data_IF_059483318167
#
_entry.id   IF_059483318167
#
_cell.length_a   1.000
_cell.length_b   1.000
_cell.length_c   1.000
_cell.angle_alpha   90.00
_cell.angle_beta   90.00
_cell.angle_gamma   90.00
#
_symmetry.space_group_name_H-M   'P 1'
#
loop_
_entity.id
_entity.type
_entity.pdbx_description
1 polymer ?
#
# COMPACT_ATOMS: atom_id res chain seq x y z
N UNK A 1 -11.34 28.36 -5.89
CA UNK A 1 -11.15 26.96 -5.97
C UNK A 1 -12.67 26.78 -7.20
N UNK A 2 -12.00 25.83 -8.29
CA UNK A 2 -12.83 25.91 -9.65
C UNK A 2 -14.23 24.53 -9.18
N UNK A 3 -14.95 25.28 -9.01
CA UNK A 3 -16.30 23.99 -9.41
C UNK A 3 -16.72 23.25 -10.54
N UNK A 4 -16.17 22.60 -10.54
CA UNK A 4 -16.60 21.69 -12.17
C UNK A 4 -17.74 20.96 -12.05
N UNK A 5 -18.30 20.44 -11.02
CA UNK A 5 -19.56 19.58 -10.77
C UNK A 5 -20.66 20.49 -11.09
N UNK A 6 -20.78 22.14 -11.03
CA UNK A 6 -21.62 23.14 -11.92
C UNK A 6 -21.82 22.85 -12.93
N UNK A 7 -20.79 22.23 -14.22
CA UNK A 7 -20.94 21.74 -15.50
C UNK A 7 -22.29 20.90 -15.68
N UNK A 8 -22.07 20.01 -14.45
CA UNK A 8 -22.96 18.46 -14.82
C UNK A 8 -24.35 18.58 -14.65
N UNK A 9 -24.38 20.39 -14.26
CA UNK A 9 -26.03 20.60 -13.56
C UNK A 9 -26.30 20.98 -15.20
N UNK A 10 -25.86 21.76 -15.52
CA UNK A 10 -25.81 22.67 -16.92
C UNK A 10 -25.60 21.49 -18.21
N UNK A 11 -24.74 20.81 -18.44
CA UNK A 11 -25.26 19.79 -19.19
C UNK A 11 -26.37 19.06 -19.20
N UNK A 12 -27.11 18.84 -18.02
CA UNK A 12 -28.14 18.02 -17.84
C UNK A 12 -29.11 19.02 -18.75
N UNK A 13 -29.45 19.79 -18.67
CA UNK A 13 -29.93 21.22 -19.72
C UNK A 13 -29.83 21.77 -21.02
N UNK A 14 -28.56 21.39 -21.44
CA UNK A 14 -27.91 21.75 -22.70
C UNK A 14 -26.58 20.87 -22.97
N UNK A 15 -27.13 19.75 -23.72
CA UNK A 15 -25.81 18.86 -23.41
C UNK A 15 -25.49 19.26 -24.71
N UNK A 16 -25.19 19.90 -25.53
CA UNK A 16 -24.03 20.37 -26.55
C UNK A 16 -23.43 21.50 -26.28
N UNK A 17 -22.94 22.07 -25.24
CA UNK A 17 -22.38 23.10 -24.98
C UNK A 17 -21.01 23.42 -25.90
N UNK A 18 -20.67 24.75 -26.51
CA UNK A 18 -19.60 24.93 -27.38
C UNK A 18 -18.98 25.48 -26.10
N UNK A 19 -17.83 25.25 -25.65
CA UNK A 19 -17.08 26.42 -24.32
C UNK A 19 -16.32 27.38 -25.32
N UNK A 20 -16.48 27.24 -26.50
CA UNK A 20 -15.28 28.28 -27.17
C UNK A 20 -16.07 29.26 -27.92
N UNK A 21 -18.07 29.24 -27.50
CA UNK A 21 -18.63 30.14 -28.23
C UNK A 21 -19.15 30.89 -26.64
N UNK A 22 -18.82 32.20 -27.02
CA UNK A 22 -19.29 33.47 -25.85
C UNK A 22 -20.80 33.15 -25.40
N UNK A 23 -21.65 32.84 -26.99
CA UNK A 23 -23.48 32.74 -26.54
C UNK A 23 -23.54 31.59 -25.56
N UNK A 24 -22.79 30.76 -25.72
CA UNK A 24 -23.05 29.68 -25.01
C UNK A 24 -22.49 29.48 -23.28
N UNK A 25 -21.39 30.15 -23.12
CA UNK A 25 -20.99 30.67 -22.33
C UNK A 25 -22.23 31.69 -21.26
N UNK A 26 -22.97 32.41 -21.95
CA UNK A 26 -24.19 33.09 -21.46
C UNK A 26 -24.93 32.62 -21.02
N UNK A 27 -25.27 31.28 -21.52
CA UNK A 27 -26.60 30.14 -21.69
C UNK A 27 -25.81 29.25 -20.33
N UNK A 28 -24.89 29.12 -19.89
CA UNK A 28 -24.20 28.66 -18.98
C UNK A 28 -24.59 29.75 -17.26
N UNK A 29 -24.20 30.67 -17.45
CA UNK A 29 -24.31 31.91 -16.96
C UNK A 29 -25.72 31.88 -16.57
N UNK A 30 -26.38 31.73 -17.56
CA UNK A 30 -28.40 32.31 -17.22
C UNK A 30 -28.80 30.77 -16.10
N UNK A 31 -28.70 30.02 -16.96
CA UNK A 31 -28.91 28.45 -16.39
C UNK A 31 -28.04 28.19 -14.56
N UNK A 32 -27.24 28.91 -14.63
CA UNK A 32 -26.54 28.63 -12.89
C UNK A 32 -27.05 29.24 -12.40
N UNK A 33 -27.46 30.69 -12.52
CA UNK A 33 -27.91 31.54 -11.93
C UNK A 33 -29.38 31.60 -11.08
N UNK A 34 -30.21 30.95 -12.18
CA UNK A 34 -31.27 30.25 -11.76
C UNK A 34 -31.14 29.17 -10.80
N UNK A 35 -30.21 28.42 -11.21
CA UNK A 35 -30.47 27.05 -10.33
C UNK A 35 -29.67 27.64 -8.82
N UNK A 36 -29.09 28.62 -8.44
CA UNK A 36 -28.46 29.51 -7.24
C UNK A 36 -29.62 30.01 -6.48
N UNK A 37 -30.62 30.43 -7.50
CA UNK A 37 -32.01 31.16 -6.30
C UNK A 37 -32.94 29.98 -6.71
N UNK A 38 -32.75 28.72 -6.50
CA UNK A 38 -33.26 27.49 -5.96
C UNK A 38 -33.17 26.60 -5.28
N UNK A 39 -31.79 26.92 -5.14
CA UNK A 39 -30.75 25.59 -4.63
C UNK A 39 -29.57 26.51 -3.51
N UNK A 40 -29.76 26.76 -2.55
CA UNK A 40 -28.86 27.40 -1.37
C UNK A 40 -27.65 26.68 -1.34
N UNK A 41 -27.33 25.47 -1.77
CA UNK A 41 -26.19 25.16 -2.10
C UNK A 41 -24.94 25.76 -2.94
N UNK A 42 -26.17 26.22 -3.91
CA UNK A 42 -25.12 26.82 -4.99
C UNK A 42 -24.76 28.25 -5.04
N UNK A 43 -23.60 28.87 -4.85
CA UNK A 43 -23.16 30.00 -4.52
C UNK A 43 -22.91 30.19 -5.49
N UNK A 44 -23.38 31.76 -5.57
CA UNK A 44 -23.09 33.22 -7.27
C UNK A 44 -21.04 32.82 -7.24
N UNK A 45 -20.38 33.09 -5.53
CA UNK A 45 -18.80 33.11 -6.13
C UNK A 45 -18.57 32.14 -7.37
N UNK A 46 -19.10 31.04 -6.60
CA UNK A 46 -18.26 29.63 -7.46
C UNK A 46 -19.42 29.79 -9.06
N UNK A 47 -20.10 30.27 -9.21
CA UNK A 47 -20.95 30.29 -10.48
C UNK A 47 -19.34 31.54 -11.08
N UNK A 48 -19.20 32.33 -10.71
CA UNK A 48 -18.71 33.66 -11.16
C UNK A 48 -17.08 32.99 -11.64
N UNK A 49 -16.31 32.47 -10.25
CA UNK A 49 -15.22 31.72 -10.90
C UNK A 49 -15.19 30.78 -11.68
N UNK A 50 -16.58 29.74 -12.08
CA UNK A 50 -16.15 29.21 -12.79
C UNK A 50 -16.09 29.78 -14.48
N UNK A 51 -17.09 30.89 -14.81
CA UNK A 51 -17.54 31.25 -15.93
C UNK A 51 -16.33 32.01 -16.59
N UNK A 52 -15.56 32.98 -15.31
CA UNK A 52 -14.02 33.19 -15.53
C UNK A 52 -12.99 32.29 -15.66
N UNK A 53 -13.45 30.88 -15.48
CA UNK A 53 -12.33 29.99 -15.64
C UNK A 53 -12.50 29.51 -17.29
N UNK A 54 -13.87 28.99 -17.81
CA UNK A 54 -14.10 28.83 -18.78
C UNK A 54 -14.18 30.41 -20.07
N UNK A 55 -14.07 31.25 -19.86
CA UNK A 55 -13.40 32.77 -20.21
C UNK A 55 -12.07 32.58 -20.60
N UNK A 56 -11.52 32.34 -19.71
CA UNK A 56 -10.11 31.96 -19.64
C UNK A 56 -9.56 30.90 -20.47
N UNK A 57 -10.00 29.84 -20.24
CA UNK A 57 -9.34 28.38 -21.12
C UNK A 57 -10.17 28.04 -21.72
N UNK A 58 -11.39 28.37 -21.93
CA UNK A 58 -12.18 27.82 -23.08
C UNK A 58 -12.42 25.88 -23.40
N UNK A 59 -11.86 25.23 -24.56
CA UNK A 59 -11.83 24.14 -24.57
C UNK A 59 -10.04 23.27 -23.95
N UNK A 60 -9.28 24.33 -23.80
CA UNK A 60 -8.07 24.24 -23.68
C UNK A 60 -7.08 22.80 -22.86
N UNK A 61 -8.50 22.78 -22.24
CA UNK A 61 -8.37 21.77 -20.91
C UNK A 61 -9.32 20.30 -20.87
N UNK A 62 -10.07 20.60 -22.13
CA UNK A 62 -11.05 19.19 -22.14
C UNK A 62 -10.51 18.31 -22.41
N UNK A 63 -9.33 17.82 -23.45
CA UNK A 63 -8.09 16.80 -23.69
C UNK A 63 -7.58 15.91 -21.88
N UNK A 64 -7.35 16.81 -21.23
CA UNK A 64 -7.20 16.36 -19.52
C UNK A 64 -8.30 16.23 -18.30
N UNK A 65 -9.32 17.03 -18.55
CA UNK A 65 -10.43 16.76 -17.84
C UNK A 65 -11.59 15.46 -18.19
N UNK A 66 -11.17 14.94 -19.28
CA UNK A 66 -11.79 13.82 -20.09
C UNK A 66 -11.50 12.77 -19.08
N UNK A 67 -10.16 12.69 -18.93
CA UNK A 67 -9.66 11.84 -17.42
C UNK A 67 -10.31 11.77 -16.36
N UNK A 68 -11.22 10.75 -16.25
CA UNK A 68 -11.87 10.47 -14.78
C UNK A 68 -11.53 10.95 -13.66
N UNK A 69 -10.19 9.88 -13.64
CA UNK A 69 -9.37 10.21 -12.46
C UNK A 69 -8.79 11.82 -11.98
N UNK A 70 -8.63 12.12 -13.32
CA UNK A 70 -8.46 13.78 -13.37
C UNK A 70 -10.04 15.05 -12.65
N UNK A 71 -10.90 14.62 -13.45
CA UNK A 71 -12.04 14.81 -13.25
C UNK A 71 -12.86 14.53 -11.82
N UNK A 72 -11.97 13.39 -10.93
CA UNK A 72 -12.31 13.61 -9.77
C UNK A 72 -11.42 14.22 -8.54
N UNK A 73 -10.54 14.07 -8.68
CA UNK A 73 -9.03 15.16 -7.87
C UNK A 73 -9.16 16.54 -8.14
N UNK A 74 -9.68 16.59 -8.94
CA UNK A 74 -9.67 18.32 -9.34
C UNK A 74 -10.97 18.87 -9.23
N UNK A 75 -12.14 17.87 -9.47
CA UNK A 75 -13.47 18.30 -9.09
C UNK A 75 -14.09 17.78 -7.55
N UNK A 76 -13.39 17.36 -7.05
CA UNK A 76 -13.83 16.85 -5.72
C UNK A 76 -14.86 15.85 -6.06
N UNK A 77 -14.78 15.22 -6.86
CA UNK A 77 -16.33 14.39 -7.26
C UNK A 77 -16.05 13.19 -6.41
N UNK A 78 -17.11 12.89 -5.75
CA UNK A 78 -17.28 11.91 -4.61
C UNK A 78 -16.37 10.30 -5.89
N UNK A 79 -15.73 9.70 -4.93
CA UNK A 79 -15.19 8.58 -5.62
C UNK A 79 -13.76 8.19 -5.23
N UNK A 80 -13.24 6.86 -5.58
CA UNK A 80 -12.06 6.38 -5.52
C UNK A 80 -11.32 6.20 -7.10
N UNK A 81 -9.98 6.61 -7.38
CA UNK A 81 -9.12 6.64 -8.68
C UNK A 81 -8.63 5.42 -8.04
N UNK A 82 -8.20 5.26 -10.14
CA UNK A 82 -7.46 3.87 -9.81
C UNK A 82 -6.04 4.13 -10.34
N UNK A 83 -5.23 3.27 -11.05
CA UNK A 83 -3.59 3.73 -11.54
C UNK A 83 -4.08 3.65 -12.86
N UNK A 84 -5.41 4.29 -13.66
CA UNK A 84 -4.88 4.40 -14.66
C UNK A 84 -4.52 5.77 -15.25
N UNK A 85 -3.62 5.75 -16.24
CA UNK A 85 -2.32 6.86 -16.84
C UNK A 85 -3.35 8.20 -17.78
N UNK A 86 -3.17 9.40 -17.75
CA UNK A 86 -3.56 9.93 -18.85
C UNK A 86 -2.71 9.73 -19.98
N UNK A 87 -3.31 9.78 -20.97
CA UNK A 87 -2.79 9.87 -22.33
C UNK A 87 -2.32 11.45 -22.71
N UNK A 88 -1.06 11.63 -23.22
CA UNK A 88 -0.08 12.38 -22.68
C UNK A 88 0.07 13.34 -24.60
N UNK A 89 -0.40 11.98 -25.57
CA UNK A 89 -0.10 12.31 -27.08
C UNK A 89 0.12 14.04 -27.37
N UNK A 90 -1.26 14.27 -27.04
CA UNK A 90 -1.42 15.99 -27.58
C UNK A 90 -1.83 16.77 -26.41
N UNK A 91 -0.61 16.36 -25.60
CA UNK A 91 -0.62 17.58 -24.67
C UNK A 91 0.33 18.46 -24.18
N UNK A 92 0.41 19.61 -24.58
CA UNK A 92 1.95 20.63 -23.96
C UNK A 92 2.18 20.14 -22.88
N UNK A 93 3.80 20.32 -22.30
CA UNK A 93 3.88 20.71 -21.38
C UNK A 93 3.08 22.12 -20.70
N UNK A 94 3.42 22.65 -21.27
CA UNK A 94 2.72 24.18 -20.93
C UNK A 94 1.60 24.26 -20.63
N UNK A 95 0.63 23.27 -21.24
CA UNK A 95 -0.78 22.83 -20.98
C UNK A 95 -1.22 22.15 -20.02
N UNK A 96 -0.03 21.68 -19.33
CA UNK A 96 0.01 20.70 -18.42
C UNK A 96 0.33 21.72 -17.25
N UNK A 97 0.92 22.46 -17.02
CA UNK A 97 1.46 23.36 -16.09
C UNK A 97 0.78 24.81 -16.01
N UNK A 98 0.01 24.92 -17.37
CA UNK A 98 -1.18 26.31 -16.45
C UNK A 98 -2.55 25.04 -15.57
N UNK A 99 -2.96 23.80 -16.35
CA UNK A 99 -3.57 22.90 -15.47
C UNK A 99 -3.35 23.25 -14.07
N UNK A 100 -2.33 22.51 -14.19
CA UNK A 100 -1.56 22.50 -12.64
C UNK A 100 -2.22 23.97 -11.96
N UNK A 101 -1.73 24.51 -11.74
CA UNK A 101 -1.63 26.51 -11.54
C UNK A 101 -3.01 26.84 -11.34
N UNK A 102 -3.66 26.42 -12.75
CA UNK A 102 -5.61 26.31 -12.69
C UNK A 102 -6.51 25.67 -11.52
N UNK A 103 -5.58 24.59 -11.42
CA UNK A 103 -6.46 23.52 -9.86
C UNK A 103 -5.50 23.38 -8.90
N UNK A 104 -4.52 23.95 -8.80
CA UNK A 104 -3.69 23.78 -7.52
C UNK A 104 -4.30 23.76 -6.17
N UNK A 105 -5.43 24.79 -5.96
CA UNK A 105 -6.18 24.48 -4.56
C UNK A 105 -6.92 23.67 -4.78
N UNK A 106 -7.73 23.27 -5.64
CA UNK A 106 -8.61 21.84 -5.79
C UNK A 106 -7.82 20.34 -5.59
N UNK A 107 -6.63 20.22 -6.09
CA UNK A 107 -5.65 19.55 -6.15
C UNK A 107 -5.19 18.95 -4.53
N UNK A 108 -4.56 20.01 -3.93
CA UNK A 108 -4.32 20.64 -2.49
C UNK A 108 -5.37 19.99 -1.49
N UNK A 109 -6.28 20.58 -1.91
CA UNK A 109 -7.88 19.80 -0.95
C UNK A 109 -7.80 18.64 -1.06
N UNK A 110 -7.99 17.88 -2.09
CA UNK A 110 -7.94 16.23 -2.55
C UNK A 110 -7.03 15.35 -1.77
N UNK A 111 -5.54 16.29 -2.19
CA UNK A 111 -4.32 15.45 -1.30
C UNK A 111 -4.96 15.28 -0.24
N UNK A 112 -4.89 16.58 1.23
CA UNK A 112 -4.97 16.78 2.11
C UNK A 112 -6.26 16.28 2.66
N UNK A 113 -7.00 16.11 2.07
CA UNK A 113 -8.78 15.19 2.39
C UNK A 113 -8.14 13.52 2.53
N UNK A 114 -7.18 13.14 1.06
CA UNK A 114 -7.09 11.98 1.40
C UNK A 114 -6.29 11.32 2.00
N UNK A 115 -4.83 12.36 2.81
CA UNK A 115 -4.25 11.65 3.86
C UNK A 115 -4.89 12.01 4.86
N UNK A 116 -6.17 12.60 5.42
CA UNK A 116 -6.70 12.44 6.72
C UNK A 116 -7.30 11.31 7.02
N UNK A 117 -8.52 11.21 4.94
CA UNK A 117 -8.99 10.00 5.19
C UNK A 117 -8.75 8.59 5.47
N UNK A 118 -7.25 8.35 5.34
CA UNK A 118 -6.20 7.71 5.24
C UNK A 118 -6.54 6.52 3.67
N UNK A 119 -7.09 7.10 2.51
CA UNK A 119 -6.77 6.64 1.35
C UNK A 119 -5.20 6.56 0.37
N UNK A 120 -4.44 5.93 1.21
CA UNK A 120 -3.25 5.68 0.54
C UNK A 120 -3.41 5.31 -0.73
N UNK A 121 -4.68 4.47 -0.81
CA UNK A 121 -4.23 3.77 -2.40
C UNK A 121 -4.68 4.75 -3.47
N UNK A 122 -5.46 5.71 -3.02
CA UNK A 122 -5.98 7.06 -3.86
C UNK A 122 -4.65 7.89 -3.79
N UNK A 123 -4.04 8.14 -3.25
CA UNK A 123 -2.66 9.07 -2.64
C UNK A 123 -1.83 8.63 -3.35
N UNK A 124 -1.38 6.89 -3.71
CA UNK A 124 -0.49 6.56 -4.39
C UNK A 124 -0.52 6.24 -5.68
N UNK A 125 -1.40 6.12 -6.31
CA UNK A 125 -2.15 7.05 -7.82
C UNK A 125 -1.94 8.33 -7.79
N UNK A 126 -2.12 9.50 -7.24
CA UNK A 126 -1.95 10.96 -7.63
C UNK A 126 -0.67 10.73 -8.28
N UNK A 127 0.50 10.18 -7.03
CA UNK A 127 1.78 10.57 -7.19
C UNK A 127 2.55 10.13 -8.04
N UNK A 128 1.83 8.36 -8.58
CA UNK A 128 2.68 7.76 -9.51
C UNK A 128 2.06 8.25 -10.83
N UNK A 129 1.42 8.19 -10.97
CA UNK A 129 0.08 8.90 -12.93
C UNK A 129 -0.22 10.49 -12.80
N UNK A 130 -0.11 11.18 -12.04
CA UNK A 130 -0.29 12.33 -11.89
C UNK A 130 0.33 13.24 -10.96
N UNK A 131 1.53 12.87 -11.29
CA UNK A 131 2.61 13.65 -10.41
C UNK A 131 2.34 15.18 -11.18
N UNK A 132 2.41 15.55 -12.23
CA UNK A 132 2.41 17.21 -12.63
C UNK A 132 1.13 17.88 -11.83
N UNK A 133 0.16 17.26 -11.76
CA UNK A 133 -0.75 18.10 -10.57
C UNK A 133 -0.52 18.42 -9.49
N UNK A 134 0.72 17.84 -8.89
CA UNK A 134 1.04 17.78 -7.73
C UNK A 134 2.07 19.15 -7.08
N UNK A 135 2.38 20.27 -6.94
CA UNK A 135 3.18 21.29 -6.95
C UNK A 135 4.03 20.76 -5.76
N UNK A 136 5.50 21.21 -5.97
CA UNK A 136 6.47 20.91 -4.82
C UNK A 136 6.29 21.34 -3.03
N UNK A 137 5.80 22.25 -3.00
CA UNK A 137 5.42 22.76 -1.79
C UNK A 137 4.63 21.97 -1.03
N UNK A 138 3.68 21.32 -1.67
CA UNK A 138 2.50 20.24 -1.33
C UNK A 138 3.09 19.35 -0.97
N UNK A 139 3.91 19.04 -1.72
CA UNK A 139 4.53 17.27 -1.62
C UNK A 139 5.36 17.38 -0.43
N UNK A 140 6.29 18.84 -0.21
CA UNK A 140 7.22 18.75 1.15
C UNK A 140 5.76 18.94 2.26
N UNK A 141 5.25 19.55 2.29
CA UNK A 141 4.09 19.54 3.28
C UNK A 141 3.87 17.93 3.53
N UNK A 142 3.66 17.40 2.49
CA UNK A 142 2.78 15.74 2.86
C UNK A 142 4.12 15.10 3.33
N UNK A 143 5.51 15.10 2.61
CA UNK A 143 6.21 14.50 2.91
C UNK A 143 6.54 15.13 4.69
N UNK A 144 6.99 16.24 5.05
CA UNK A 144 6.81 16.39 6.76
C UNK A 144 5.78 15.97 7.56
N UNK A 145 4.47 16.11 6.85
CA UNK A 145 3.58 15.27 8.03
C UNK A 145 3.76 13.97 7.75
N UNK A 146 4.37 13.03 7.38
CA UNK A 146 4.64 11.65 7.11
C UNK A 146 5.63 11.14 7.94
N UNK A 147 6.65 12.27 8.12
CA UNK A 147 7.99 12.12 8.69
C UNK A 147 7.10 12.68 10.52
N UNK A 148 6.08 13.26 10.53
CA UNK A 148 5.82 13.38 12.35
C UNK A 148 5.18 12.35 12.37
N UNK A 149 4.79 11.72 11.66
CA UNK A 149 3.15 10.24 11.74
C UNK A 149 4.87 9.28 11.96
N UNK A 150 5.53 8.61 11.22
CA UNK A 150 6.60 7.97 11.45
C UNK A 150 7.58 7.94 12.52
N UNK A 151 7.63 9.41 12.87
CA UNK A 151 8.19 10.09 14.59
C UNK A 151 7.36 9.31 16.24
N UNK A 152 5.96 10.01 15.49
CA UNK A 152 5.22 9.71 16.59
C UNK A 152 5.47 7.77 16.59
N UNK A 153 5.53 7.01 16.05
CA UNK A 153 5.18 5.48 15.76
C UNK A 153 6.22 5.30 16.30
N UNK A 154 7.67 5.50 16.04
CA UNK A 154 8.99 5.02 17.05
C UNK A 154 8.83 5.00 18.02
N UNK A 155 8.20 6.92 18.86
CA UNK A 155 8.33 6.97 20.12
C UNK A 155 7.08 5.79 20.73
N UNK A 156 6.03 5.30 20.02
CA UNK A 156 5.02 4.97 20.75
C UNK A 156 5.95 3.44 20.84
N UNK A 157 6.71 2.81 19.95
CA UNK A 157 7.54 1.75 19.79
C UNK A 157 8.26 1.53 21.44
N UNK A 158 9.29 2.67 21.42
CA UNK A 158 10.11 2.65 22.54
C UNK A 158 9.92 3.04 23.69
N UNK A 159 8.28 3.74 23.71
CA UNK A 159 7.66 3.84 24.90
C UNK A 159 6.90 3.03 25.26
N UNK A 160 6.78 1.60 24.84
CA UNK A 160 5.89 0.17 25.26
C UNK A 160 4.76 0.80 24.92
N UNK A 161 3.85 1.82 23.91
CA UNK A 161 2.54 2.16 23.76
C UNK A 161 2.11 2.13 22.22
N UNK A 162 2.77 0.75 21.80
CA UNK A 162 2.17 0.41 20.79
C UNK A 162 0.73 0.10 20.10
N UNK A 163 0.37 -0.71 21.06
CA UNK A 163 -1.05 -1.00 21.40
C UNK A 163 -1.94 -0.09 20.95
N UNK A 164 -2.05 0.92 22.64
CA UNK A 164 -2.51 2.01 22.57
C UNK A 164 -2.73 2.77 20.91
N UNK A 165 -1.71 3.46 20.90
CA UNK A 165 -1.65 3.97 19.91
C UNK A 165 -1.57 3.36 17.93
N UNK A 166 -1.17 1.87 17.65
CA UNK A 166 -1.85 1.43 16.95
C UNK A 166 -3.16 1.52 16.72
N UNK A 167 -3.74 1.34 17.90
CA UNK A 167 -5.55 1.11 18.16
C UNK A 167 -5.94 3.15 17.75
N UNK A 168 -5.69 3.93 18.06
CA UNK A 168 -5.45 4.67 17.39
C UNK A 168 -5.21 5.46 16.05
N UNK A 169 -4.31 4.92 15.47
CA UNK A 169 -3.54 5.60 14.39
C UNK A 169 -3.54 3.81 13.30
N UNK A 170 -4.65 3.82 12.69
CA UNK A 170 -4.62 2.65 11.45
C UNK A 170 -3.41 2.49 10.64
N UNK A 171 -2.95 4.08 10.25
CA UNK A 171 -1.54 3.90 9.42
C UNK A 171 -0.47 3.06 9.82
N UNK A 172 -0.68 2.81 11.12
CA UNK A 172 1.07 2.38 11.69
C UNK A 172 1.02 0.93 11.31
N UNK A 173 -0.22 0.26 10.94
CA UNK A 173 -0.44 -1.35 10.53
C UNK A 173 -0.96 -1.25 9.37
N UNK A 174 -0.96 -0.22 8.79
CA UNK A 174 -1.34 -0.61 6.88
C UNK A 174 -0.67 -0.77 6.05
N UNK A 175 -0.61 -1.53 5.43
CA UNK A 175 0.44 -1.91 4.11
C UNK A 175 0.68 -0.65 3.11
N UNK A 176 -0.68 -0.32 3.07
CA UNK A 176 -0.91 0.64 1.86
C UNK A 176 -0.23 1.95 2.74
N UNK A 177 0.07 2.35 3.60
CA UNK A 177 0.88 3.63 4.54
C UNK A 177 2.24 3.37 3.96
N UNK A 178 2.77 2.30 3.90
CA UNK A 178 4.39 2.34 3.89
C UNK A 178 4.64 1.74 1.98
N UNK A 179 3.99 1.28 1.69
CA UNK A 179 4.19 1.24 0.42
C UNK A 179 3.46 2.90 -0.50
N UNK A 180 3.01 3.62 -0.08
CA UNK A 180 2.95 5.55 -0.38
C UNK A 180 4.32 5.55 0.00
N UNK A 181 4.85 5.83 0.90
CA UNK A 181 5.68 6.38 1.07
C UNK A 181 7.05 6.12 0.46
N UNK A 182 7.34 4.99 -0.35
CA UNK A 182 8.45 4.83 -1.73
C UNK A 182 7.92 5.14 -2.47
N UNK A 183 6.56 5.44 -2.58
CA UNK A 183 6.11 6.20 -3.98
C UNK A 183 5.98 7.69 -4.02
N UNK A 184 6.18 8.32 -2.86
CA UNK A 184 5.92 10.03 -2.54
C UNK A 184 7.34 10.66 -2.57
N UNK A 185 8.41 9.46 -2.65
CA UNK A 185 9.68 10.25 -2.65
C UNK A 185 10.89 9.32 -2.37
N UNK A 186 11.33 8.32 -3.36
CA UNK A 186 12.19 7.59 -3.40
C UNK A 186 13.38 7.82 -2.52
N UNK A 187 13.83 7.11 -1.13
CA UNK A 187 15.08 7.19 0.04
C UNK A 187 14.78 7.96 1.05
N UNK A 188 13.59 8.93 0.81
CA UNK A 188 13.36 10.28 1.68
C UNK A 188 13.32 9.43 3.11
N UNK A 189 12.27 8.06 3.29
CA UNK A 189 12.08 7.44 4.34
C UNK A 189 12.94 6.62 4.55
N UNK A 190 13.85 6.05 4.24
CA UNK A 190 14.53 5.32 4.81
C UNK A 190 15.12 4.75 6.19
N UNK A 191 15.53 6.34 6.07
CA UNK A 191 15.93 6.03 7.80
C UNK A 191 14.81 5.81 8.76
N UNK A 192 13.95 6.96 8.27
CA UNK A 192 12.53 6.47 9.53
C UNK A 192 12.35 5.21 9.30
N UNK A 193 11.72 4.19 8.32
CA UNK A 193 11.48 3.12 7.89
C UNK A 193 12.58 2.33 9.02
N UNK A 194 13.92 2.11 8.74
CA UNK A 194 14.79 1.85 9.42
C UNK A 194 14.58 2.19 11.10
N UNK A 195 14.59 3.15 11.02
CA UNK A 195 14.02 3.58 13.05
C UNK A 195 12.80 2.69 13.70
N UNK A 196 11.88 2.25 12.42
CA UNK A 196 10.92 1.73 13.33
C UNK A 196 11.26 0.24 13.17
N UNK A 197 11.60 -0.71 12.08
CA UNK A 197 12.07 -1.54 12.34
C UNK A 197 13.09 -2.10 13.24
N UNK A 198 14.15 -1.33 13.54
CA UNK A 198 15.25 -0.79 14.99
C UNK A 198 14.52 -1.13 16.19
N UNK A 199 13.98 0.30 16.31
CA UNK A 199 13.02 0.09 17.32
C UNK A 199 12.18 -1.18 17.86
N UNK A 200 11.02 -1.81 16.72
CA UNK A 200 10.69 -3.19 16.96
C UNK A 200 11.39 -4.58 17.55
N UNK A 201 12.77 -4.66 16.52
CA UNK A 201 13.80 -5.87 17.00
C UNK A 201 14.43 -5.18 18.63
N UNK A 202 14.30 -4.23 18.98
CA UNK A 202 14.79 -4.03 20.42
C UNK A 202 13.72 -4.88 21.22
N UNK A 203 12.45 -4.68 20.98
CA UNK A 203 11.58 -4.83 21.63
C UNK A 203 10.46 -6.31 21.45
N UNK A 204 11.00 -6.84 20.73
CA UNK A 204 10.89 -8.55 20.38
C UNK A 204 10.33 -8.94 21.36
N UNK A 205 11.04 -9.06 22.71
CA UNK A 205 11.10 -10.38 23.94
C UNK A 205 9.91 -9.23 24.49
N UNK A 206 8.77 -9.17 24.28
CA UNK A 206 7.48 -8.53 25.02
C UNK A 206 6.33 -9.78 25.29
N UNK A 207 5.61 -9.17 25.94
CA UNK A 207 4.62 -10.29 26.32
C UNK A 207 3.83 -10.80 25.15
N UNK A 208 2.81 -11.55 24.22
CA UNK A 208 2.20 -12.22 23.12
C UNK A 208 1.36 -10.78 23.20
N UNK A 209 0.99 -10.03 23.98
CA UNK A 209 -0.26 -9.11 23.39
C UNK A 209 1.12 -8.14 22.41
N UNK A 210 1.36 -7.61 22.95
CA UNK A 210 2.67 -6.64 22.46
C UNK A 210 3.40 -6.79 21.65
N UNK A 211 3.88 -8.08 21.57
CA UNK A 211 4.57 -8.90 20.16
C UNK A 211 3.53 -9.00 19.06
N UNK A 212 2.24 -9.52 19.20
CA UNK A 212 1.05 -9.69 18.25
C UNK A 212 1.38 -8.13 17.37
N UNK A 213 1.03 -7.07 17.86
CA UNK A 213 1.16 -5.48 17.71
C UNK A 213 2.04 -4.91 16.32
N UNK A 214 3.13 -5.25 17.36
CA UNK A 214 4.84 -5.23 16.74
C UNK A 214 4.80 -5.99 15.52
N UNK A 215 4.19 -7.05 15.53
CA UNK A 215 4.27 -8.01 14.77
C UNK A 215 3.12 -7.43 13.00
N UNK A 216 2.17 -6.86 13.80
CA UNK A 216 1.20 -6.01 12.99
C UNK A 216 2.19 -4.69 11.89
N UNK A 217 2.77 -4.19 12.65
CA UNK A 217 3.59 -2.41 12.47
C UNK A 217 4.84 -3.29 11.60
N UNK A 218 5.61 -4.03 12.10
CA UNK A 218 6.77 -4.93 11.19
C UNK A 218 6.11 -5.04 9.63
N UNK A 219 5.45 -6.30 9.93
CA UNK A 219 4.76 -6.80 8.53
C UNK A 219 4.05 -5.36 7.50
N UNK A 220 3.15 -4.35 8.27
CA UNK A 220 3.53 -3.42 7.02
C UNK A 220 4.18 -2.55 6.60
N UNK A 221 5.37 -2.70 7.41
CA UNK A 221 7.19 -1.96 7.19
C UNK A 221 7.26 -2.59 5.74
N UNK A 222 6.94 -3.91 6.10
CA UNK A 222 8.05 -4.87 4.56
C UNK A 222 7.51 -4.27 3.49
N UNK A 223 6.11 -3.67 3.13
CA UNK A 223 5.79 -3.32 1.72
C UNK A 223 6.63 -1.55 1.41
N UNK A 224 7.49 -1.22 2.33
CA UNK A 224 8.28 -0.08 1.94
C UNK A 224 8.68 -0.58 0.54
N UNK A 225 9.11 0.02 -0.47
CA UNK A 225 10.18 -0.55 -1.22
C UNK A 225 11.34 0.31 -0.80
N UNK A 226 12.56 0.07 -0.16
CA UNK A 226 13.49 0.95 0.72
C UNK A 226 14.64 1.15 -1.13
N UNK A 227 15.12 2.31 -0.53
CA UNK A 227 16.20 2.93 -1.58
C UNK A 227 17.55 2.32 -1.30
N UNK A 228 17.28 1.87 -0.04
CA UNK A 228 18.63 1.53 0.08
C UNK A 228 18.80 -0.02 0.60
N UNK A 229 19.82 -1.14 -0.39
CA UNK A 229 19.04 -2.17 -0.96
C UNK A 229 19.31 -3.38 0.63
N UNK A 230 19.83 -2.75 1.81
CA UNK A 230 20.56 -3.18 3.03
C UNK A 230 18.90 -3.47 3.47
N UNK A 231 18.77 -2.42 3.91
CA UNK A 231 16.98 -2.10 4.24
C UNK A 231 15.99 -3.08 3.48
N UNK A 232 16.28 -2.83 2.54
CA UNK A 232 15.47 -3.66 1.32
C UNK A 232 15.22 -5.25 1.50
N UNK A 233 16.41 -5.77 1.73
CA UNK A 233 16.62 -7.19 1.98
C UNK A 233 16.17 -7.59 3.93
N UNK A 234 16.32 -6.76 4.63
CA UNK A 234 16.23 -6.31 5.84
C UNK A 234 14.60 -6.51 6.26
N UNK A 235 13.96 -6.06 5.18
CA UNK A 235 12.59 -5.80 5.40
C UNK A 235 11.80 -6.82 4.46
N UNK A 236 12.52 -7.35 3.81
CA UNK A 236 11.96 -8.90 2.65
C UNK A 236 12.30 -9.79 3.78
N UNK A 237 13.59 -9.71 4.66
CA UNK A 237 13.85 -11.49 5.80
C UNK A 237 13.22 -11.42 6.47
N UNK A 238 12.39 -9.69 6.94
CA UNK A 238 11.36 -10.15 8.02
C UNK A 238 10.17 -9.93 8.38
N UNK A 239 9.88 -10.41 6.55
CA UNK A 239 8.03 -9.88 6.51
C UNK A 239 7.82 -11.87 7.33
N UNK A 240 8.02 -12.54 6.93
CA UNK A 240 8.06 -13.89 7.21
C UNK A 240 7.68 -14.05 9.04
N UNK A 241 8.85 -13.29 9.86
CA UNK A 241 8.83 -13.19 10.94
C UNK A 241 7.86 -12.13 11.33
N UNK A 242 7.68 -11.25 11.13
CA UNK A 242 6.54 -10.33 11.38
C UNK A 242 4.91 -11.19 11.11
N UNK A 243 4.95 -12.08 10.01
CA UNK A 243 3.56 -13.18 10.01
C UNK A 243 3.60 -13.93 11.11
N UNK A 244 4.79 -14.45 11.55
CA UNK A 244 4.76 -15.25 12.19
C UNK A 244 3.78 -14.69 13.68
N UNK A 245 4.48 -13.39 14.11
CA UNK A 245 4.03 -12.42 15.13
C UNK A 245 2.81 -12.79 15.27
N UNK A 246 2.38 -11.91 14.01
CA UNK A 246 0.95 -12.09 14.06
C UNK A 246 -0.66 -13.23 14.03
N UNK A 247 0.50 -14.50 13.44
CA UNK A 247 -0.56 -15.40 13.04
C UNK A 247 0.12 -16.62 14.11
N UNK A 248 0.67 -17.13 14.82
CA UNK A 248 1.29 -18.26 15.56
C UNK A 248 0.94 -19.62 15.32
N UNK A 249 -0.37 -19.72 15.32
CA UNK A 249 -0.69 -21.26 14.38
C UNK A 249 -0.78 -20.99 12.92
N UNK A 250 0.03 -20.21 12.23
CA UNK A 250 -0.17 -20.72 10.82
C UNK A 250 0.77 -21.18 10.79
N UNK A 251 2.35 -20.88 11.25
CA UNK A 251 3.47 -21.73 11.07
C UNK A 251 4.02 -23.33 11.34
N UNK A 252 2.67 -23.56 11.99
CA UNK A 252 3.08 -24.92 12.39
C UNK A 252 2.92 -26.09 10.98
N UNK A 253 2.64 -25.78 9.67
CA UNK A 253 2.91 -26.53 8.63
C UNK A 253 3.96 -26.71 7.76
N UNK A 254 4.92 -26.10 7.79
CA UNK A 254 6.03 -25.68 6.48
C UNK A 254 7.25 -26.17 7.55
N UNK A 255 7.29 -27.04 8.40
CA UNK A 255 8.81 -27.37 8.73
C UNK A 255 9.46 -28.79 7.92
N UNK A 256 10.13 -28.25 6.66
CA UNK A 256 11.01 -29.18 6.06
C UNK A 256 11.68 -30.19 6.50
N UNK A 257 10.71 -31.03 7.36
CA UNK A 257 11.27 -32.03 8.32
C UNK A 257 10.88 -33.59 7.49
N UNK A 258 9.89 -33.43 6.27
CA UNK A 258 9.51 -34.68 5.53
C UNK A 258 10.68 -35.60 4.76
N UNK A 259 11.33 -34.25 4.27
CA UNK A 259 13.00 -34.88 3.51
C UNK A 259 13.75 -35.21 4.11
N UNK A 260 14.08 -34.96 5.19
CA UNK A 260 15.06 -35.20 6.13
C UNK A 260 14.81 -36.81 6.77
N UNK A 261 13.77 -36.50 7.53
CA UNK A 261 12.86 -37.75 7.90
C UNK A 261 13.31 -38.79 7.05
N UNK A 262 12.78 -39.23 6.15
CA UNK A 262 12.67 -39.74 4.43
C UNK A 262 14.06 -39.90 4.24
N UNK A 263 14.74 -38.57 4.41
CA UNK A 263 15.75 -39.35 3.43
C UNK A 263 16.87 -40.44 5.00
N UNK A 264 16.89 -40.52 5.98
CA UNK A 264 17.13 -40.67 7.35
C UNK A 264 16.11 -42.48 7.02
N UNK A 265 15.14 -42.19 7.42
CA UNK A 265 14.46 -44.06 6.98
C UNK A 265 15.05 -44.49 5.60
N UNK A 266 15.20 -43.78 4.87
CA UNK A 266 15.69 -44.81 3.57
C UNK A 266 17.27 -45.32 3.80
N UNK A 267 18.11 -44.20 4.31
CA UNK A 267 19.84 -44.65 4.92
C UNK A 267 19.40 -45.71 5.53
N UNK A 268 18.52 -45.63 6.50
CA UNK A 268 18.43 -46.94 7.33
C UNK A 268 17.70 -48.22 6.72
N UNK A 269 17.15 -48.05 6.11
CA UNK A 269 16.58 -49.18 5.47
C UNK A 269 17.83 -49.91 4.64
N UNK A 270 18.46 -49.04 4.03
CA UNK A 270 19.72 -49.29 2.82
C UNK A 270 21.00 -50.14 3.66
N UNK A 271 20.80 -49.46 4.93
CA UNK A 271 22.01 -50.41 6.10
C UNK A 271 21.25 -51.32 6.67
N UNK A 272 19.91 -51.82 6.91
CA UNK A 272 19.18 -53.22 7.16
C UNK A 272 19.67 -54.18 6.27
N UNK A 273 19.55 -53.67 4.73
CA UNK A 273 19.76 -54.69 3.56
C UNK A 273 20.69 -55.36 3.76
N UNK A 274 21.98 -54.62 3.25
CA UNK A 274 23.33 -54.78 2.89
C UNK A 274 23.43 -55.57 4.46
N UNK A 275 23.08 -55.44 5.65
CA UNK A 275 23.44 -56.25 6.92
C UNK A 275 22.49 -57.43 6.60
N UNK A 276 21.93 -57.50 5.83
CA UNK A 276 21.18 -58.90 5.43
C UNK A 276 21.88 -59.58 4.37
N UNK A 277 22.18 -59.12 3.18
CA UNK A 277 22.84 -59.57 2.46
C UNK A 277 24.69 -60.36 3.14
N UNK A 278 25.18 -59.55 3.73
CA UNK A 278 26.37 -59.76 4.15
C UNK A 278 26.48 -61.24 5.68
N UNK A 279 25.33 -61.57 6.14
CA UNK A 279 24.56 -62.33 6.99
C UNK A 279 24.48 -63.80 5.75
N UNK A 280 23.69 -63.61 4.81
CA UNK A 280 23.16 -65.00 4.43
C UNK A 280 24.24 -65.12 3.47
N UNK A 281 25.37 -64.32 3.27
CA UNK A 281 26.84 -64.59 2.54
C UNK A 281 27.54 -65.49 3.57
N UNK A 282 27.37 -65.28 4.88
CA UNK A 282 28.17 -65.90 5.82
C UNK A 282 27.54 -67.18 6.53
N UNK A 283 26.70 -67.71 5.60
CA UNK A 283 25.91 -68.60 6.30
C UNK A 283 25.27 -68.54 8.06
N UNK A 284 25.08 -67.77 8.39
CA UNK A 284 23.98 -67.46 9.68
C UNK A 284 22.95 -67.96 9.42
N UNK A 285 22.60 -69.02 10.10
CA UNK A 285 21.68 -69.91 9.77
C UNK A 285 20.44 -69.45 11.35
N UNK A 286 20.92 -68.37 11.86
CA UNK A 286 19.91 -68.39 13.75
C UNK A 286 19.60 -67.12 13.26
N UNK A 287 17.94 -67.44 13.24
CA UNK A 287 17.06 -66.18 13.16
C UNK A 287 17.18 -65.05 14.13
N UNK A 288 17.54 -65.19 15.16
CA UNK A 288 18.11 -64.51 16.12
C UNK A 288 18.66 -62.89 15.93
N UNK A 289 19.52 -62.93 15.54
CA UNK A 289 20.41 -61.44 15.28
C UNK A 289 19.26 -60.70 13.83
N UNK A 290 18.65 -61.36 13.18
CA UNK A 290 17.59 -60.72 11.94
C UNK A 290 16.56 -59.89 13.17
N UNK A 291 15.42 -60.61 14.07
CA UNK A 291 14.84 -60.22 14.89
C UNK A 291 15.03 -58.87 15.66
N UNK A 292 16.00 -59.10 16.06
CA UNK A 292 16.74 -58.06 16.78
C UNK A 292 17.32 -56.59 15.94
N UNK A 293 17.67 -57.17 14.67
CA UNK A 293 17.78 -55.28 13.66
C UNK A 293 16.70 -55.45 13.23
N UNK A 294 15.70 -56.00 13.00
CA UNK A 294 14.13 -55.89 12.98
C UNK A 294 13.90 -54.72 13.84
N UNK A 295 13.73 -55.23 15.06
CA UNK A 295 12.84 -54.67 15.90
C UNK A 295 13.82 -53.46 16.53
N UNK A 296 15.11 -53.36 16.23
CA UNK A 296 15.82 -51.86 16.55
C UNK A 296 15.30 -51.02 15.60
N UNK A 297 15.55 -51.11 13.87
CA UNK A 297 15.16 -50.65 13.08
C UNK A 297 13.42 -49.70 13.36
N UNK A 298 12.65 -51.06 13.87
CA UNK A 298 11.34 -50.40 14.46
C UNK A 298 10.95 -49.36 15.11
N UNK A 299 12.56 -49.60 16.27
CA UNK A 299 12.02 -48.79 17.48
C UNK A 299 12.75 -47.55 16.96
N UNK A 300 13.75 -47.44 15.97
CA UNK A 300 14.43 -46.38 15.84
C UNK A 300 13.73 -45.59 15.03
N UNK A 301 12.88 -45.82 13.93
CA UNK A 301 11.51 -45.21 13.34
C UNK A 301 10.02 -44.48 14.12
N UNK A 302 10.10 -45.65 15.52
CA UNK A 302 9.16 -44.61 16.43
C UNK A 302 9.42 -43.96 16.98
N UNK A 303 11.02 -43.63 17.54
CA UNK A 303 11.63 -42.92 18.11
C UNK A 303 11.84 -41.63 17.43
N UNK A 304 11.83 -41.74 15.99
CA UNK A 304 12.34 -40.56 14.96
C UNK A 304 10.75 -40.27 14.82
N UNK A 305 9.34 -40.61 14.68
CA UNK A 305 8.10 -40.27 14.51
C UNK A 305 7.48 -39.84 15.68
N UNK A 306 7.72 -39.94 17.20
CA UNK A 306 7.76 -39.63 18.64
C UNK A 306 8.22 -37.99 18.86
N UNK A 307 9.05 -37.45 17.87
CA UNK A 307 9.17 -35.86 18.25
C UNK A 307 8.89 -34.84 16.51
#
# INVERSE_FOLDING_TARGET
MIQLTLLELVKKQIPHLNYDDAKDIIKIEKVLKAEAKLNPAVKINDIENLLSFLKLYKTKFLPILQNKNIAIIVGQNPGRINFARLNREHISDETLAEFQQAFAPNTRDFVKKSVRDGDWTTLRSVFLNYDFLVEEELREEICESFVTKNHALISAIETNQCIAFAKANAFSVEEGYFYLLSTLAPGYFDEDVLRINNAISERQKTDPGTKHYLGKVLYAATFFDAFDESLKSTLQGNQQIALSWVYPNLQEKSDGSFLSKTIIAVVLIVLAIIVLVIAAEAGISSITPFVFIAMFVVRAIIALNKK
#
